data_IF_540888929955
#
_entry.id   IF_540888929955
#
_cell.length_a   1.000
_cell.length_b   1.000
_cell.length_c   1.000
_cell.angle_alpha   90.00
_cell.angle_beta   90.00
_cell.angle_gamma   90.00
#
_symmetry.space_group_name_H-M   'P 1'
#
loop_
_entity.id
_entity.type
_entity.pdbx_description
1 polymer ?
#
# COMPACT_ATOMS: atom_id res chain seq x y z
N UNK A 1 0.80 50.09 12.69
CA UNK A 1 2.17 51.12 12.64
C UNK A 1 2.62 50.94 14.09
N UNK A 2 3.39 49.57 14.86
CA UNK A 2 4.53 49.41 14.86
C UNK A 2 4.87 49.93 15.99
N UNK A 3 5.13 48.91 16.67
CA UNK A 3 6.51 48.48 18.26
C UNK A 3 7.62 47.68 18.09
N UNK A 4 8.90 48.83 17.67
CA UNK A 4 9.93 48.08 17.71
C UNK A 4 10.48 48.48 19.25
N UNK A 5 10.18 46.85 19.79
CA UNK A 5 11.03 46.88 21.04
C UNK A 5 12.51 46.55 20.31
N UNK A 6 13.27 47.62 21.09
CA UNK A 6 14.82 47.78 21.64
C UNK A 6 15.26 46.18 22.33
N UNK A 7 15.79 45.23 21.62
CA UNK A 7 16.41 44.25 22.99
C UNK A 7 17.93 44.15 22.44
N UNK A 8 18.16 44.57 23.83
CA UNK A 8 19.73 45.04 24.44
C UNK A 8 20.53 43.88 24.15
N UNK A 9 21.84 44.61 23.39
CA UNK A 9 22.73 44.00 22.80
C UNK A 9 23.91 43.44 24.23
N UNK A 10 23.50 42.62 24.66
CA UNK A 10 24.31 41.72 26.61
C UNK A 10 25.29 41.23 25.31
N UNK A 11 26.44 41.79 25.56
CA UNK A 11 27.75 41.48 25.49
C UNK A 11 28.15 40.33 26.17
N UNK A 12 27.85 39.19 25.66
CA UNK A 12 28.18 38.00 26.76
C UNK A 12 30.11 37.56 26.27
N UNK A 13 30.45 38.41 26.93
CA UNK A 13 32.14 38.17 27.26
C UNK A 13 32.45 36.58 27.45
N UNK A 14 32.49 35.63 26.79
CA UNK A 14 33.27 34.64 26.69
C UNK A 14 35.01 34.34 27.61
N UNK A 15 34.74 34.35 28.59
CA UNK A 15 36.65 34.15 29.01
C UNK A 15 37.34 33.37 27.74
N UNK A 16 38.57 33.71 27.93
CA UNK A 16 39.52 33.32 27.15
C UNK A 16 39.38 31.56 27.64
N UNK A 17 39.38 30.27 27.02
CA UNK A 17 39.82 29.20 27.98
C UNK A 17 41.25 29.46 28.07
N UNK A 18 41.17 28.73 29.31
CA UNK A 18 42.38 28.58 30.13
C UNK A 18 42.99 27.15 29.21
N UNK A 19 43.75 27.90 28.15
CA UNK A 19 44.16 26.31 27.25
C UNK A 19 45.19 25.88 28.04
N UNK A 20 45.15 24.59 28.72
CA UNK A 20 46.06 23.44 29.14
C UNK A 20 47.04 22.93 27.89
N UNK A 21 48.47 23.01 28.49
CA UNK A 21 49.27 23.02 27.66
C UNK A 21 49.09 21.78 26.72
N UNK A 22 48.27 20.89 26.87
CA UNK A 22 48.20 19.53 26.09
C UNK A 22 46.67 20.26 25.07
N UNK A 23 46.17 21.10 24.63
CA UNK A 23 45.01 20.85 23.70
C UNK A 23 45.63 21.91 22.63
N UNK A 24 46.67 22.42 22.62
CA UNK A 24 47.28 23.72 21.65
C UNK A 24 47.71 22.46 20.75
N UNK A 25 48.73 21.18 21.51
CA UNK A 25 49.16 20.54 20.29
C UNK A 25 48.27 19.63 19.35
N UNK A 26 47.07 19.73 19.91
CA UNK A 26 46.00 18.48 18.96
C UNK A 26 45.37 19.55 18.19
N UNK A 27 45.21 20.71 18.20
CA UNK A 27 44.02 21.50 17.48
C UNK A 27 44.79 22.83 16.84
N UNK A 28 46.38 23.04 16.99
CA UNK A 28 46.86 24.11 15.99
C UNK A 28 46.13 25.72 16.75
N UNK A 29 47.53 26.56 16.15
CA UNK A 29 47.06 27.91 16.96
C UNK A 29 46.00 28.54 16.20
N UNK A 30 45.13 28.42 15.29
CA UNK A 30 44.09 28.65 14.79
C UNK A 30 42.81 27.94 14.39
N UNK A 31 42.29 27.09 15.79
CA UNK A 31 41.10 26.31 15.70
C UNK A 31 39.99 26.83 14.67
N UNK A 32 39.66 26.19 13.34
CA UNK A 32 38.61 26.61 12.61
C UNK A 32 37.12 26.22 13.45
N UNK A 33 36.81 27.24 14.30
CA UNK A 33 35.47 27.20 15.13
C UNK A 33 33.76 27.52 13.65
N UNK A 34 33.42 26.15 13.72
CA UNK A 34 31.98 26.07 13.12
C UNK A 34 31.04 26.46 14.00
N UNK A 35 29.99 27.61 14.29
CA UNK A 35 28.73 27.00 14.99
C UNK A 35 27.85 26.77 14.28
N UNK A 36 27.47 25.32 14.84
CA UNK A 36 25.99 24.95 15.00
C UNK A 36 24.41 25.29 14.80
N UNK A 37 23.56 25.24 14.03
CA UNK A 37 22.48 26.08 14.25
C UNK A 37 21.34 26.00 15.62
N UNK A 38 21.36 26.68 15.79
CA UNK A 38 20.44 26.72 16.77
C UNK A 38 19.21 25.84 16.35
N UNK A 39 18.75 24.76 17.60
CA UNK A 39 17.92 24.67 17.45
C UNK A 39 16.60 25.39 17.34
N UNK A 40 15.91 25.01 16.78
CA UNK A 40 14.61 25.52 15.98
C UNK A 40 13.14 25.39 17.15
N UNK A 41 11.98 25.84 16.94
CA UNK A 41 10.92 24.90 17.56
C UNK A 41 10.64 23.88 17.05
N UNK A 42 10.72 23.93 15.31
CA UNK A 42 10.36 22.45 14.60
C UNK A 42 11.42 21.30 15.12
N UNK A 43 12.54 21.92 15.83
CA UNK A 43 13.47 20.39 15.83
C UNK A 43 13.57 20.25 17.39
N UNK A 44 12.93 21.25 18.22
CA UNK A 44 12.19 20.48 19.47
C UNK A 44 10.79 20.52 19.75
N UNK A 45 9.88 20.92 18.43
CA UNK A 45 8.59 19.78 18.68
C UNK A 45 8.44 18.54 17.91
N UNK A 46 9.24 17.39 18.82
CA UNK A 46 8.73 15.46 17.83
C UNK A 46 7.23 16.04 17.19
N UNK A 47 7.42 15.35 15.82
CA UNK A 47 6.95 15.08 15.22
C UNK A 47 5.44 14.66 15.43
N UNK A 48 4.40 15.66 15.65
CA UNK A 48 3.10 14.87 16.63
C UNK A 48 2.80 13.45 15.93
N UNK A 49 2.32 12.53 16.49
CA UNK A 49 1.52 11.58 16.01
C UNK A 49 0.00 11.69 15.41
N UNK A 50 -0.21 12.98 15.59
CA UNK A 50 -1.36 13.95 14.57
C UNK A 50 -1.22 13.40 13.31
N UNK A 51 -2.16 12.07 12.82
CA UNK A 51 -2.42 12.12 11.91
C UNK A 51 -3.64 13.16 11.22
N UNK A 52 -3.31 13.70 10.80
CA UNK A 52 -3.95 14.84 10.46
C UNK A 52 -5.49 13.78 9.78
N UNK A 53 -6.63 14.00 9.69
CA UNK A 53 -7.91 13.39 8.79
C UNK A 53 -7.56 13.77 7.73
N UNK A 54 -7.26 12.59 6.72
CA UNK A 54 -7.69 12.86 5.36
C UNK A 54 -8.89 13.57 5.26
N UNK A 55 -8.87 15.04 5.74
CA UNK A 55 -10.26 15.12 5.00
C UNK A 55 -10.48 15.21 3.83
N UNK A 56 -10.96 14.43 3.22
CA UNK A 56 -11.58 14.07 1.68
C UNK A 56 -12.17 14.96 1.57
N UNK A 57 -11.75 15.99 0.55
CA UNK A 57 -12.04 17.02 -0.34
C UNK A 57 -13.38 16.65 -1.03
N UNK A 58 -14.29 16.53 -1.09
CA UNK A 58 -15.79 16.45 -1.55
C UNK A 58 -15.51 15.36 -2.80
N UNK A 59 -14.89 15.77 -3.09
CA UNK A 59 -14.29 14.80 -5.22
C UNK A 59 -13.94 13.77 -4.68
N UNK A 60 -12.75 13.45 -3.74
CA UNK A 60 -12.01 12.36 -3.49
C UNK A 60 -13.23 11.45 -2.86
N UNK A 61 -14.26 11.41 -2.71
CA UNK A 61 -15.07 10.74 -2.04
C UNK A 61 -15.86 10.25 -2.97
N UNK A 62 -16.25 10.50 -4.10
CA UNK A 62 -16.49 9.61 -5.32
C UNK A 62 -16.28 8.71 -6.24
N UNK A 63 -15.67 8.60 -6.26
CA UNK A 63 -15.07 7.54 -7.67
C UNK A 63 -14.60 6.55 -6.41
N UNK A 64 -15.21 5.47 -7.06
CA UNK A 64 -14.87 4.02 -6.53
C UNK A 64 -14.72 3.02 -7.29
N UNK A 65 -14.61 2.17 -7.16
CA UNK A 65 -13.96 0.89 -8.12
C UNK A 65 -12.57 0.74 -8.37
N UNK A 66 -12.03 -0.16 -9.35
CA UNK A 66 -10.56 0.03 -9.89
C UNK A 66 -10.46 0.53 -11.49
N UNK A 67 -9.51 1.08 -11.13
CA UNK A 67 -8.92 1.77 -12.58
C UNK A 67 -7.29 1.54 -13.01
N UNK A 68 -7.15 1.25 -14.03
CA UNK A 68 -5.70 1.61 -14.33
C UNK A 68 -4.83 3.28 -13.95
N UNK A 69 -3.99 2.89 -13.56
CA UNK A 69 -2.74 4.11 -13.50
C UNK A 69 -2.35 4.77 -14.65
N UNK A 70 -2.55 4.18 -16.21
CA UNK A 70 -1.67 4.93 -17.17
C UNK A 70 -0.50 4.56 -17.86
N UNK A 71 -0.11 4.08 -16.91
CA UNK A 71 2.01 3.99 -16.68
C UNK A 71 2.45 3.09 -16.38
N UNK A 72 1.93 1.98 -16.50
CA UNK A 72 2.49 0.42 -15.65
C UNK A 72 2.37 -0.58 -16.12
N UNK A 73 2.87 -1.69 -16.89
CA UNK A 73 3.35 -2.96 -17.36
C UNK A 73 1.90 -3.98 -16.76
N UNK A 74 1.47 -3.87 -15.53
CA UNK A 74 0.00 -4.15 -14.87
C UNK A 74 -0.93 -3.68 -15.19
N UNK A 75 -1.06 -2.54 -16.18
CA UNK A 75 -2.59 -1.75 -16.72
C UNK A 75 -2.95 -2.42 -17.68
N UNK A 76 -2.31 -3.19 -18.85
CA UNK A 76 -2.87 -3.92 -19.62
C UNK A 76 -3.84 -5.48 -18.82
N UNK A 77 -3.45 -5.43 -18.39
CA UNK A 77 -4.08 -6.87 -17.27
C UNK A 77 -5.78 -6.24 -16.65
N UNK A 78 -5.42 -5.13 -16.02
CA UNK A 78 -7.04 -4.31 -15.20
C UNK A 78 -7.82 -4.71 -16.13
N UNK A 79 -8.67 -4.79 -15.63
CA UNK A 79 -10.48 -5.18 -16.02
C UNK A 79 -11.42 -3.87 -15.02
N UNK A 80 -11.82 -2.64 -16.20
CA UNK A 80 -12.21 -1.49 -15.49
C UNK A 80 -13.70 -1.92 -15.67
N UNK A 81 -14.14 -2.28 -14.79
CA UNK A 81 -15.75 -2.86 -14.54
C UNK A 81 -16.25 -1.31 -14.74
N UNK A 82 -17.80 -1.90 -16.09
CA UNK A 82 -18.60 -0.90 -16.12
C UNK A 82 -19.47 -0.51 -14.92
N UNK A 83 -19.84 -1.32 -13.84
CA UNK A 83 -20.56 -1.30 -13.09
C UNK A 83 -19.42 -1.25 -11.71
N UNK A 84 -20.16 -0.96 -10.62
CA UNK A 84 -19.69 -0.89 -9.36
C UNK A 84 -19.80 -2.17 -8.47
N UNK A 85 -20.31 -3.03 -9.19
CA UNK A 85 -20.72 -4.31 -8.62
C UNK A 85 -20.15 -5.57 -9.98
N UNK A 86 -19.79 -6.79 -8.56
CA UNK A 86 -19.75 -7.89 -9.09
C UNK A 86 -20.72 -9.18 -8.74
N UNK A 87 -21.69 -9.85 -9.70
CA UNK A 87 -22.08 -10.55 -9.25
C UNK A 87 -21.85 -11.76 -8.78
N UNK A 88 -22.48 -12.09 -7.43
CA UNK A 88 -22.44 -13.39 -6.87
C UNK A 88 -23.01 -14.75 -6.85
N UNK A 89 -23.24 -15.37 -5.76
CA UNK A 89 -23.96 -16.65 -6.20
C UNK A 89 -25.02 -16.29 -6.43
N UNK A 90 -26.27 -17.79 -6.50
CA UNK A 90 -27.71 -17.15 -6.60
C UNK A 90 -28.19 -16.74 -5.80
N UNK A 91 -28.42 -16.66 -4.57
CA UNK A 91 -28.65 -16.30 -3.04
C UNK A 91 -28.30 -14.90 -2.54
N UNK A 92 -27.01 -14.31 -2.96
CA UNK A 92 -26.16 -13.29 -2.67
C UNK A 92 -25.95 -12.33 -4.09
N UNK A 93 -26.76 -11.33 -4.18
CA UNK A 93 -26.48 -11.24 -6.37
C UNK A 93 -25.85 -10.60 -6.16
N UNK A 94 -25.21 -9.66 -5.54
CA UNK A 94 -24.14 -8.26 -5.70
C UNK A 94 -23.29 -7.97 -4.85
N UNK A 95 -21.91 -7.89 -4.96
CA UNK A 95 -20.89 -7.41 -3.81
C UNK A 95 -21.04 -5.69 -4.72
N UNK A 96 -20.85 -4.95 -3.44
CA UNK A 96 -20.30 -3.47 -4.27
C UNK A 96 -19.32 -3.03 -3.70
N UNK A 97 -18.30 -2.76 -5.07
CA UNK A 97 -16.75 -2.01 -4.32
C UNK A 97 -17.37 -0.41 -3.93
N UNK A 98 -16.95 -0.50 -2.94
CA UNK A 98 -17.45 0.55 -2.38
C UNK A 98 -15.94 1.61 -2.06
N UNK A 99 -14.56 1.27 -2.61
CA UNK A 99 -13.44 1.81 -2.52
C UNK A 99 -13.01 2.17 -3.99
N UNK A 100 -12.19 3.18 -4.33
CA UNK A 100 -11.41 3.43 -5.28
C UNK A 100 -9.83 2.68 -5.04
N UNK A 101 -9.39 2.22 -6.07
CA UNK A 101 -8.39 1.34 -5.99
C UNK A 101 -7.81 1.86 -7.90
N UNK A 102 -6.37 1.18 -7.58
CA UNK A 102 -5.90 1.18 -8.70
C UNK A 102 -4.63 0.69 -8.99
N UNK A 103 -3.60 0.28 -9.65
CA UNK A 103 -2.36 -0.43 -9.53
C UNK A 103 -1.57 -0.13 -8.67
N UNK A 104 -1.45 1.02 -8.17
CA UNK A 104 -0.36 1.59 -6.97
C UNK A 104 -1.02 1.36 -5.69
N UNK A 105 -2.48 1.02 -5.19
CA UNK A 105 -3.26 0.68 -4.01
C UNK A 105 -2.91 -0.63 -3.36
N UNK A 106 -2.34 -0.93 -1.99
CA UNK A 106 -1.80 -1.39 -1.69
C UNK A 106 -2.66 -2.11 -0.41
N UNK A 107 -2.61 -3.06 0.26
CA UNK A 107 -3.88 -3.94 0.80
C UNK A 107 -4.84 -4.25 0.13
N UNK A 108 -4.91 -4.63 -0.94
CA UNK A 108 -6.15 -5.34 -1.96
C UNK A 108 -6.10 -6.69 -1.86
N UNK A 109 -7.54 -6.64 -1.61
CA UNK A 109 -8.47 -7.70 -2.31
C UNK A 109 -9.03 -8.25 -3.48
N UNK A 110 -8.65 -8.77 -4.54
CA UNK A 110 -8.86 -8.65 -5.97
C UNK A 110 -9.00 -9.70 -6.27
N UNK A 111 -9.73 -10.13 -7.63
CA UNK A 111 -10.32 -11.03 -8.08
C UNK A 111 -9.52 -11.04 -9.63
N UNK A 112 -8.99 -12.22 -10.04
CA UNK A 112 -8.29 -12.51 -11.36
C UNK A 112 -9.68 -13.07 -11.82
N UNK A 113 -10.23 -13.00 -13.41
CA UNK A 113 -10.96 -13.46 -13.68
C UNK A 113 -10.43 -13.63 -15.29
N UNK A 114 -10.59 -15.00 -15.45
CA UNK A 114 -9.92 -15.89 -16.75
C UNK A 114 -11.22 -15.60 -17.41
N UNK A 115 -10.88 -15.21 -19.68
CA UNK A 115 -12.04 -15.53 -20.32
C UNK A 115 -12.73 -16.16 -20.55
N UNK A 116 -12.29 -17.54 -20.09
CA UNK A 116 -13.06 -18.97 -19.62
C UNK A 116 -14.35 -18.74 -18.46
N UNK A 117 -14.32 -17.60 -18.25
CA UNK A 117 -15.10 -17.38 -17.23
C UNK A 117 -14.75 -18.17 -15.52
N UNK A 118 -13.42 -19.05 -15.32
CA UNK A 118 -12.71 -19.07 -14.37
C UNK A 118 -12.03 -17.85 -13.36
N UNK A 119 -12.35 -17.87 -12.18
CA UNK A 119 -11.91 -17.20 -11.20
C UNK A 119 -11.19 -17.46 -9.77
N UNK A 120 -10.17 -16.35 -9.94
CA UNK A 120 -9.56 -16.76 -8.74
C UNK A 120 -9.44 -15.35 -7.47
N UNK A 121 -9.57 -15.69 -6.49
CA UNK A 121 -9.36 -14.46 -5.40
C UNK A 121 -8.38 -14.77 -4.90
N UNK A 122 -7.46 -13.48 -4.59
CA UNK A 122 -6.28 -13.72 -3.96
C UNK A 122 -6.47 -12.08 -3.46
N UNK A 123 -5.43 -11.91 -2.47
CA UNK A 123 -5.15 -10.52 -0.84
C UNK A 123 -3.64 -10.46 -1.51
N UNK A 124 -3.27 -9.21 -1.47
CA UNK A 124 -1.73 -8.70 -1.39
C UNK A 124 -1.71 -7.58 -0.31
N UNK A 125 -0.36 -7.18 0.45
CA UNK A 125 0.18 -5.99 1.20
C UNK A 125 0.34 -5.24 0.31
N UNK A 126 1.43 -5.81 -0.82
CA UNK A 126 2.13 -5.07 -1.57
C UNK A 126 0.99 -4.34 -2.99
N UNK A 127 1.18 -3.29 -3.00
CA UNK A 127 0.96 -2.57 -4.37
C UNK A 127 0.32 -3.68 -5.66
N UNK A 128 -0.71 -3.40 -5.86
CA UNK A 128 -1.48 -4.50 -6.63
C UNK A 128 -0.66 -4.42 -7.93
N UNK A 129 -0.26 -3.63 -8.49
CA UNK A 129 0.61 -3.78 -9.91
C UNK A 129 1.60 -4.88 -9.99
N UNK A 130 2.67 -5.06 -8.37
CA UNK A 130 3.70 -6.35 -8.22
C UNK A 130 2.54 -7.54 -8.01
N UNK A 131 1.84 -7.64 -7.58
CA UNK A 131 0.65 -8.94 -7.25
C UNK A 131 0.56 -9.55 -9.35
N UNK A 132 0.01 -8.23 -9.80
CA UNK A 132 -0.21 -8.94 -11.07
C UNK A 132 0.63 -8.89 -11.76
N UNK A 133 2.31 -8.66 -11.59
CA UNK A 133 3.41 -9.20 -12.51
C UNK A 133 3.90 -10.46 -11.76
N UNK A 134 3.27 -10.36 -10.46
CA UNK A 134 4.06 -12.06 -10.00
C UNK A 134 3.28 -12.58 -10.77
N UNK A 135 1.91 -13.22 -11.00
CA UNK A 135 0.80 -14.25 -11.48
C UNK A 135 1.50 -13.99 -13.36
N UNK A 136 1.96 -13.12 -13.92
CA UNK A 136 2.02 -13.06 -15.50
C UNK A 136 3.75 -13.95 -15.13
N UNK A 137 4.73 -13.11 -14.04
CA UNK A 137 5.62 -14.50 -14.22
C UNK A 137 5.41 -15.81 -13.63
N UNK A 138 4.67 -16.16 -12.78
CA UNK A 138 4.21 -17.35 -12.69
C UNK A 138 3.92 -18.18 -13.74
N UNK A 139 3.13 -17.30 -14.54
CA UNK A 139 2.73 -18.31 -16.21
C UNK A 139 4.10 -18.71 -16.59
N UNK A 140 4.71 -17.61 -17.44
CA UNK A 140 5.96 -17.14 -17.91
C UNK A 140 6.91 -18.95 -17.56
N UNK A 141 7.07 -18.45 -16.17
CA UNK A 141 7.77 -20.04 -15.60
C UNK A 141 7.32 -20.93 -15.19
N UNK A 142 6.42 -21.34 -15.74
CA UNK A 142 5.77 -22.59 -15.08
C UNK A 142 5.45 -22.80 -13.62
N UNK A 143 5.28 -21.80 -12.97
CA UNK A 143 5.34 -22.19 -11.53
C UNK A 143 4.49 -22.74 -11.08
N UNK A 144 4.36 -24.00 -10.52
CA UNK A 144 3.40 -24.66 -9.40
C UNK A 144 1.93 -23.72 -8.85
N UNK A 145 1.58 -22.78 -9.86
CA UNK A 145 0.17 -21.96 -8.87
C UNK A 145 -0.79 -22.44 -9.61
N UNK A 146 -2.16 -22.06 -9.29
CA UNK A 146 -3.41 -22.70 -10.05
C UNK A 146 -3.52 -21.71 -10.92
N UNK A 147 -3.57 -20.64 -10.86
CA UNK A 147 -3.73 -19.60 -11.86
C UNK A 147 -2.63 -20.13 -12.84
N UNK A 148 -1.48 -19.87 -12.45
CA UNK A 148 -0.32 -20.45 -13.75
C UNK A 148 -0.65 -21.74 -14.15
N UNK A 149 -0.79 -22.61 -13.90
CA UNK A 149 -1.48 -23.95 -13.86
C UNK A 149 -2.56 -24.01 -15.05
N UNK A 150 -3.47 -23.36 -14.59
CA UNK A 150 -4.43 -23.20 -15.23
C UNK A 150 -3.92 -22.24 -16.76
N UNK A 151 -3.89 -21.34 -16.69
CA UNK A 151 -3.14 -20.58 -17.91
C UNK A 151 -2.16 -21.40 -19.08
N UNK A 152 -1.38 -21.64 -18.47
CA UNK A 152 -0.47 -22.72 -19.05
C UNK A 152 -1.03 -23.81 -19.70
N UNK A 153 -1.58 -24.90 -19.23
CA UNK A 153 -2.50 -25.82 -19.72
C UNK A 153 -3.86 -25.64 -20.59
N UNK A 154 -4.98 -24.28 -20.07
CA UNK A 154 -6.30 -24.20 -20.96
C UNK A 154 -5.40 -23.45 -22.21
N UNK A 155 -4.79 -22.17 -21.58
CA UNK A 155 -4.36 -21.42 -22.65
C UNK A 155 -3.09 -20.95 -23.18
N UNK A 156 -2.43 -22.54 -23.86
CA UNK A 156 -0.98 -22.54 -23.98
C UNK A 156 -0.35 -21.27 -23.14
N UNK A 157 -0.39 -20.67 -21.87
CA UNK A 157 0.68 -19.90 -21.35
C UNK A 157 0.05 -17.94 -22.05
N UNK A 158 -0.96 -18.47 -22.76
CA UNK A 158 -1.21 -16.69 -23.11
C UNK A 158 -1.86 -15.74 -21.84
N UNK A 159 -0.67 -15.33 -21.43
CA UNK A 159 -1.25 -14.35 -20.39
C UNK A 159 -2.37 -12.91 -20.46
N UNK A 160 -2.51 -12.76 -21.67
CA UNK A 160 -3.96 -11.94 -22.10
C UNK A 160 -5.20 -12.51 -22.23
N UNK A 161 -5.29 -13.85 -21.81
CA UNK A 161 -6.48 -14.54 -21.15
C UNK A 161 -6.54 -13.74 -19.43
N UNK A 162 -5.81 -13.48 -18.37
CA UNK A 162 -6.40 -12.91 -17.48
C UNK A 162 -6.23 -11.58 -17.38
N UNK A 163 -7.38 -11.28 -16.65
CA UNK A 163 -7.85 -9.94 -16.07
C UNK A 163 -8.13 -9.80 -14.84
N UNK A 164 -8.14 -8.45 -14.62
CA UNK A 164 -7.49 -8.50 -12.63
C UNK A 164 -8.41 -7.24 -12.41
N UNK A 165 -8.80 -7.14 -11.31
CA UNK A 165 -9.79 -5.96 -10.95
C UNK A 165 -9.87 -5.96 -8.94
N UNK A 166 -9.74 -5.34 -8.41
CA UNK A 166 -9.83 -4.98 -7.18
C UNK A 166 -11.19 -4.82 -6.42
N UNK A 167 -11.46 -5.42 -5.76
CA UNK A 167 -13.06 -5.31 -5.06
C UNK A 167 -12.80 -5.02 -3.73
N UNK A 168 -11.92 -5.24 -3.09
CA UNK A 168 -11.63 -4.20 -1.30
C UNK A 168 -10.56 -4.06 -1.12
N UNK A 169 -10.19 -2.67 -0.31
CA UNK A 169 -8.84 -2.11 0.51
C UNK A 169 -8.83 -2.36 1.81
N UNK A 170 -8.33 -2.84 2.50
CA UNK A 170 -7.84 -2.61 3.79
C UNK A 170 -6.92 -1.83 3.89
N UNK A 171 -7.18 -0.52 4.51
CA UNK A 171 -6.44 0.38 4.94
C UNK A 171 -5.53 0.19 6.47
N UNK A 172 -4.43 0.26 6.24
CA UNK A 172 -3.46 0.13 7.22
C UNK A 172 -3.34 1.31 7.87
N UNK A 173 -3.52 1.61 9.44
CA UNK A 173 -3.45 2.67 10.30
C UNK A 173 -1.86 2.61 10.65
N UNK A 174 -1.08 3.78 10.61
CA UNK A 174 0.34 3.21 11.30
C UNK A 174 0.59 2.78 12.70
N UNK A 175 -0.73 2.88 13.07
CA UNK A 175 -0.60 1.99 14.83
C UNK A 175 -1.09 0.81 14.74
N UNK A 176 -1.65 0.04 13.25
CA UNK A 176 -2.45 -1.50 13.58
C UNK A 176 -0.84 -2.58 13.33
N UNK A 177 -1.26 -2.80 14.13
CA UNK A 177 -0.08 -3.94 14.50
C UNK A 177 -0.57 -5.02 12.80
N UNK A 178 0.73 -5.83 12.73
CA UNK A 178 0.93 -6.14 11.11
C UNK A 178 0.52 -7.51 11.37
N UNK A 179 -0.35 -8.56 11.86
CA UNK A 179 -0.95 -9.58 12.45
C UNK A 179 -2.54 -9.18 12.18
N UNK A 180 -2.93 -8.10 12.69
CA UNK A 180 -4.13 -7.63 12.60
C UNK A 180 -4.94 -7.54 11.20
N UNK A 181 -4.05 -6.48 10.74
CA UNK A 181 -4.09 -6.57 9.11
C UNK A 181 -4.04 -7.72 8.68
N UNK A 182 -2.97 -8.73 8.69
CA UNK A 182 -3.40 -9.99 8.01
C UNK A 182 -4.53 -11.03 7.83
N UNK A 183 -4.89 -10.60 9.63
CA UNK A 183 -6.21 -11.56 9.78
C UNK A 183 -7.42 -10.71 8.98
N UNK A 184 -7.28 -9.46 8.89
CA UNK A 184 -8.64 -9.12 8.19
C UNK A 184 -8.47 -9.10 7.08
N UNK A 185 -7.26 -9.30 5.97
CA UNK A 185 -7.41 -9.44 4.95
C UNK A 185 -7.60 -11.37 4.20
N UNK A 186 -7.30 -11.86 4.93
CA UNK A 186 -7.45 -13.39 5.17
C UNK A 186 -9.26 -13.58 5.50
N UNK A 187 -9.78 -12.45 6.78
CA UNK A 187 -11.07 -12.95 6.37
C UNK A 187 -12.15 -12.61 5.03
N UNK A 188 -11.43 -11.51 5.09
CA UNK A 188 -12.25 -10.71 3.32
C UNK A 188 -12.06 -11.21 2.64
N UNK A 189 -10.83 -12.47 2.36
CA UNK A 189 -10.62 -13.27 0.89
C UNK A 189 -11.30 -14.57 1.07
N UNK A 190 -11.15 -15.20 2.16
CA UNK A 190 -12.26 -15.91 2.55
C UNK A 190 -13.71 -15.81 2.14
N UNK A 191 -14.46 -14.60 2.71
CA UNK A 191 -15.65 -14.06 2.77
C UNK A 191 -16.01 -14.07 1.13
N UNK A 192 -14.70 -13.50 0.54
CA UNK A 192 -15.15 -13.23 -1.12
C UNK A 192 -15.03 -14.67 -1.83
N UNK A 193 -14.18 -15.69 -1.27
CA UNK A 193 -14.02 -16.86 -2.43
C UNK A 193 -15.42 -17.81 -2.21
N UNK A 194 -15.75 -17.72 -0.84
CA UNK A 194 -17.35 -18.31 -0.69
C UNK A 194 -18.28 -17.36 -1.36
N UNK A 195 -18.16 -16.38 -1.59
CA UNK A 195 -19.33 -15.77 -2.44
C UNK A 195 -19.76 -15.73 -3.51
N UNK A 196 -18.14 -15.71 -4.44
CA UNK A 196 -17.86 -15.61 -5.97
C UNK A 196 -17.54 -17.37 -6.11
N UNK A 197 -18.04 -17.92 -5.36
CA UNK A 197 -17.80 -19.62 -5.61
C UNK A 197 -16.41 -20.18 -6.44
N UNK A 198 -15.39 -19.16 -6.24
CA UNK A 198 -14.07 -19.59 -6.60
C UNK A 198 -13.29 -20.30 -6.60
N UNK A 199 -14.48 -21.40 -5.31
CA UNK A 199 -13.24 -22.79 -5.08
C UNK A 199 -13.56 -23.71 -6.56
N UNK A 200 -12.58 -24.49 -6.22
CA UNK A 200 -12.04 -25.62 -7.41
C UNK A 200 -13.60 -26.71 -7.12
N UNK A 201 -14.30 -27.27 -7.67
CA UNK A 201 -14.29 -27.22 -9.64
C UNK A 201 -14.55 -26.18 -10.36
N UNK A 202 -15.19 -25.24 -9.19
CA UNK A 202 -15.93 -24.00 -10.09
C UNK A 202 -15.06 -23.14 -10.08
N UNK A 203 -13.99 -22.69 -9.82
CA UNK A 203 -12.57 -21.72 -9.64
C UNK A 203 -11.98 -22.10 -9.59
N UNK A 204 -10.92 -21.98 -9.22
CA UNK A 204 -9.07 -21.83 -9.31
C UNK A 204 -8.57 -21.61 -8.18
N UNK A 205 -9.32 -21.31 -6.89
CA UNK A 205 -8.77 -21.28 -5.46
C UNK A 205 -9.33 -22.94 -5.25
N UNK A 206 -8.20 -23.53 -4.85
CA UNK A 206 -7.65 -24.96 -4.23
C UNK A 206 -8.53 -25.32 -3.06
N UNK A 207 -8.28 -23.74 -2.10
CA UNK A 207 -8.95 -23.68 -0.31
C UNK A 207 -9.28 -22.50 0.12
N UNK A 208 -10.05 -22.47 1.06
CA UNK A 208 -9.45 -21.35 1.73
C UNK A 208 -10.01 -21.62 3.53
N UNK A 209 -9.00 -21.23 4.62
CA UNK A 209 -9.74 -21.48 5.71
C UNK A 209 -10.51 -20.33 6.33
N UNK A 210 -11.56 -20.86 7.19
CA UNK A 210 -12.02 -20.24 8.50
C UNK A 210 -11.90 -19.85 9.52
N UNK A 211 -10.36 -20.81 9.72
CA UNK A 211 -9.13 -20.30 11.43
C UNK A 211 -9.16 -18.56 11.56
N UNK A 212 -9.37 -17.66 10.31
CA UNK A 212 -9.28 -16.48 10.85
C UNK A 212 -10.27 -15.77 11.12
N UNK A 213 -11.51 -16.64 11.79
CA UNK A 213 -12.42 -15.90 12.16
C UNK A 213 -12.64 -16.74 14.11
N UNK A 214 -12.00 -17.40 14.29
CA UNK A 214 -11.63 -18.23 15.40
C UNK A 214 -10.89 -17.57 16.40
#
# INVERSE_FOLDING_TARGET
MGFATFVNRSRTFFPPFATSLDLTQIIGDSPLITLRRSTNLRDQLTQSHFTPSLQSTWLANTTKGCYKCGNCLACPYIHVLKTKTVAGRIDITNFTITQFSNCKTAGVIYVMKCKCDQTYVGKTRREFRRRILEHVGDVRNKSNTTVANHINEQHNGDTGFMRFFAVAVEHFKQTTRVEDIDKKLLQCEAKLIYWLNSKAPNGLNEGFTFIPFL
#
